data_IF_499704621313
#
_entry.id   IF_499704621313
#
_cell.length_a   1.000
_cell.length_b   1.000
_cell.length_c   1.000
_cell.angle_alpha   90.00
_cell.angle_beta   90.00
_cell.angle_gamma   90.00
#
_symmetry.space_group_name_H-M   'P 1'
#
loop_
_entity.id
_entity.type
_entity.pdbx_description
1 polymer ?
#
# COMPACT_ATOMS: atom_id res chain seq x y z
N UNK A 1 9.20 1.52 10.96
CA UNK A 1 8.18 1.06 11.18
C UNK A 1 6.20 0.99 10.55
N UNK A 2 5.60 0.58 10.68
CA UNK A 2 4.55 0.54 10.18
C UNK A 2 3.87 1.97 10.18
N UNK A 3 3.67 2.35 11.57
CA UNK A 3 3.10 3.79 11.26
C UNK A 3 4.11 4.88 10.66
N UNK A 4 4.99 4.97 10.48
CA UNK A 4 5.87 5.88 9.92
C UNK A 4 5.93 6.01 8.39
N UNK A 5 5.29 4.81 7.91
CA UNK A 5 4.86 4.40 6.38
C UNK A 5 3.17 5.04 6.50
N UNK A 6 2.33 5.02 7.16
CA UNK A 6 1.34 5.67 6.99
C UNK A 6 1.30 6.87 7.28
N UNK A 7 1.74 7.63 8.10
CA UNK A 7 1.78 8.83 8.83
C UNK A 7 2.89 9.31 7.28
N UNK A 8 3.52 8.82 6.83
CA UNK A 8 4.23 9.55 5.69
C UNK A 8 2.80 9.41 4.21
N UNK A 9 2.15 8.45 4.07
CA UNK A 9 1.01 8.53 3.30
C UNK A 9 0.27 9.50 3.30
N UNK A 10 0.17 9.40 4.82
CA UNK A 10 -0.79 10.70 4.84
C UNK A 10 -0.59 12.35 4.32
N UNK A 11 0.84 12.15 4.05
CA UNK A 11 1.10 13.63 3.58
C UNK A 11 1.39 13.49 2.67
N UNK A 12 0.80 12.47 1.90
CA UNK A 12 0.70 12.75 -0.05
C UNK A 12 -0.28 13.41 -0.84
N UNK A 13 0.00 13.09 -1.61
CA UNK A 13 -1.16 13.96 -3.04
C UNK A 13 -2.05 13.25 -3.63
N UNK A 14 -1.30 11.80 -3.93
CA UNK A 14 -1.52 10.92 -4.80
C UNK A 14 -1.16 11.13 -6.84
N UNK A 15 0.23 12.02 -6.65
CA UNK A 15 0.93 11.70 -7.85
C UNK A 15 1.61 10.45 -8.31
N UNK A 16 1.81 10.11 -8.83
CA UNK A 16 2.27 9.08 -9.77
C UNK A 16 3.50 8.45 -8.96
N UNK A 17 5.11 9.65 -8.70
CA UNK A 17 5.72 9.12 -7.16
C UNK A 17 5.38 8.73 -6.06
N UNK A 18 4.48 8.84 -6.12
CA UNK A 18 3.94 9.06 -4.61
C UNK A 18 4.05 6.95 -4.57
N UNK A 19 3.41 6.71 -5.56
CA UNK A 19 3.77 4.89 -5.56
C UNK A 19 4.45 4.41 -5.60
N UNK A 20 5.49 4.96 -6.63
CA UNK A 20 6.70 4.73 -6.47
C UNK A 20 7.74 4.74 -5.07
N UNK A 21 7.64 5.53 -4.62
CA UNK A 21 8.34 5.63 -3.05
C UNK A 21 7.54 5.15 -2.23
N UNK A 22 5.78 4.90 -2.67
CA UNK A 22 5.73 3.73 -1.10
C UNK A 22 5.91 2.10 -1.63
N UNK A 23 6.07 1.97 -2.79
CA UNK A 23 6.71 0.57 -2.98
C UNK A 23 7.62 0.67 -2.21
N UNK A 24 9.12 1.36 -2.51
CA UNK A 24 10.31 1.33 -2.38
C UNK A 24 10.03 1.40 -0.79
N UNK A 25 9.40 2.18 -0.02
CA UNK A 25 9.49 2.37 1.48
C UNK A 25 8.82 1.10 2.09
N UNK A 26 8.27 0.61 1.53
CA UNK A 26 7.41 -0.90 2.00
C UNK A 26 8.54 -1.71 1.89
N UNK A 27 9.34 -2.18 0.49
CA UNK A 27 10.36 -3.18 0.55
C UNK A 27 11.43 -2.86 1.22
N UNK A 28 11.77 -1.36 1.62
CA UNK A 28 12.73 -1.29 2.94
C UNK A 28 12.02 -1.81 3.75
N UNK A 29 11.00 -1.55 4.58
CA UNK A 29 10.39 -1.89 5.44
C UNK A 29 10.80 -3.56 6.04
N UNK A 30 9.94 -3.90 5.22
CA UNK A 30 10.14 -5.66 4.66
C UNK A 30 11.45 -6.28 5.16
N UNK A 31 12.64 -5.45 5.29
CA UNK A 31 13.58 -6.02 5.76
C UNK A 31 13.97 -5.92 7.27
N UNK A 32 13.20 -5.03 7.73
CA UNK A 32 13.05 -4.43 9.54
C UNK A 32 11.99 -5.09 10.08
N UNK A 33 10.92 -6.40 9.49
CA UNK A 33 9.57 -6.23 9.99
C UNK A 33 9.54 -7.30 9.37
N UNK A 34 10.12 -8.58 9.58
CA UNK A 34 9.94 -9.93 8.59
C UNK A 34 8.51 -10.77 8.84
N UNK A 35 8.13 -10.41 10.39
CA UNK A 35 6.43 -10.74 10.34
C UNK A 35 5.62 -10.14 9.58
N UNK A 36 5.77 -9.29 9.22
CA UNK A 36 5.22 -8.83 8.43
C UNK A 36 5.47 -8.46 6.85
N UNK A 37 6.41 -9.35 6.27
CA UNK A 37 6.56 -9.66 5.19
C UNK A 37 6.25 -9.92 3.54
N UNK A 38 5.14 -10.36 4.03
CA UNK A 38 4.16 -11.00 3.36
C UNK A 38 3.18 -10.20 2.86
N UNK A 39 2.69 -9.22 3.87
CA UNK A 39 1.49 -7.58 3.82
C UNK A 39 2.78 -6.87 3.29
N UNK A 40 4.15 -6.58 3.81
CA UNK A 40 4.62 -5.43 3.20
C UNK A 40 5.01 -5.34 1.41
N UNK A 41 5.33 -6.51 0.99
CA UNK A 41 5.21 -7.56 -0.44
C UNK A 41 4.22 -6.72 -1.11
N UNK A 42 3.00 -7.34 -0.93
CA UNK A 42 1.79 -7.25 -1.06
C UNK A 42 1.21 -5.99 -1.39
N UNK A 43 1.20 -4.97 -0.55
CA UNK A 43 1.20 -3.35 -0.84
C UNK A 43 2.19 -2.84 -1.76
N UNK A 44 3.60 -3.12 -1.83
CA UNK A 44 4.59 -2.94 -2.48
C UNK A 44 4.01 -3.07 -3.91
N UNK A 45 3.42 -4.34 -3.91
CA UNK A 45 3.39 -5.13 -5.34
C UNK A 45 1.94 -3.87 -5.79
N UNK A 46 0.94 -4.08 -4.95
CA UNK A 46 -0.23 -3.05 -5.68
C UNK A 46 -0.23 -1.96 -5.84
N UNK A 47 1.05 -0.81 -5.05
CA UNK A 47 1.49 0.30 -5.83
C UNK A 47 2.23 0.14 -6.52
N UNK A 48 3.05 -0.67 -6.80
CA UNK A 48 3.94 -0.76 -8.31
C UNK A 48 3.19 -1.15 -9.89
N UNK A 49 2.01 -1.89 -9.41
CA UNK A 49 1.41 -2.15 -10.51
C UNK A 49 0.50 -1.08 -11.19
N UNK A 50 0.22 -0.35 -9.78
CA UNK A 50 -0.41 1.10 -10.18
C UNK A 50 0.10 1.85 -10.91
N UNK A 51 1.61 2.59 -10.56
CA UNK A 51 2.78 2.89 -11.59
C UNK A 51 2.99 2.22 -12.23
N UNK A 52 3.08 1.13 -12.53
CA UNK A 52 3.12 0.59 -14.08
C UNK A 52 2.15 0.90 -14.86
N UNK A 53 1.16 1.40 -14.26
CA UNK A 53 -0.18 0.90 -15.60
C UNK A 53 -0.50 2.63 -15.85
N UNK A 54 0.48 3.08 -15.42
CA UNK A 54 0.50 4.79 -15.46
C UNK A 54 1.56 5.43 -16.25
N UNK A 55 2.47 4.54 -16.06
CA UNK A 55 3.77 5.06 -16.70
C UNK A 55 3.45 5.74 -18.22
N UNK A 56 3.76 6.74 -18.12
CA UNK A 56 3.89 7.58 -19.55
C UNK A 56 2.21 7.65 -20.04
N UNK A 57 1.22 7.02 -19.02
CA UNK A 57 -0.12 7.94 -19.34
C UNK A 57 0.02 8.70 -18.32
N UNK A 58 -1.46 9.71 -18.75
CA UNK A 58 -2.13 10.47 -18.24
C UNK A 58 -3.14 10.12 -16.87
N UNK A 59 -2.51 10.65 -15.62
CA UNK A 59 -3.51 10.51 -14.33
C UNK A 59 -4.00 11.33 -14.40
N UNK A 60 -5.43 10.48 -14.11
CA UNK A 60 -6.13 11.85 -13.48
C UNK A 60 -6.18 12.60 -11.98
N UNK A 61 -6.51 13.47 -11.76
CA UNK A 61 -6.54 13.82 -10.36
C UNK A 61 -7.54 13.36 -9.22
N UNK A 62 -9.02 12.90 -10.16
CA UNK A 62 -9.89 11.74 -9.35
C UNK A 62 -9.09 10.05 -9.11
N UNK A 63 -8.64 9.73 -10.31
CA UNK A 63 -8.19 8.43 -10.29
C UNK A 63 -6.75 8.25 -9.19
N UNK A 64 -6.17 9.51 -8.96
CA UNK A 64 -4.59 9.42 -8.05
C UNK A 64 -5.51 9.39 -6.66
N UNK A 65 -6.38 10.26 -6.59
CA UNK A 65 -7.16 10.74 -5.46
C UNK A 65 -7.69 9.23 -4.94
N UNK A 66 -8.60 8.61 -5.46
CA UNK A 66 -9.06 7.37 -5.02
C UNK A 66 -7.89 6.54 -5.20
N UNK A 67 -6.85 6.18 -5.31
CA UNK A 67 -6.08 5.16 -5.49
C UNK A 67 -5.20 5.83 -4.41
N UNK A 68 -4.99 7.31 -3.76
CA UNK A 68 -4.69 7.09 -2.60
C UNK A 68 -5.21 6.71 -1.67
N UNK A 69 -6.66 7.34 -1.57
CA UNK A 69 -7.80 6.95 -0.53
C UNK A 69 -8.06 5.39 -0.10
N UNK A 70 -7.75 4.65 -0.87
CA UNK A 70 -7.42 2.85 -0.93
C UNK A 70 -6.56 2.24 -0.34
N UNK A 71 -5.23 2.94 -0.73
CA UNK A 71 -4.24 2.46 -0.19
C UNK A 71 -4.09 2.53 1.19
N UNK A 72 -4.64 3.71 1.49
CA UNK A 72 -4.37 4.78 2.85
C UNK A 72 -5.25 3.75 3.81
N UNK A 73 -6.54 3.45 3.58
CA UNK A 73 -7.51 2.32 4.03
C UNK A 73 -6.89 0.89 4.34
N UNK A 74 -6.37 0.40 3.29
CA UNK A 74 -5.76 -0.90 3.40
C UNK A 74 -4.54 -0.83 4.30
N UNK A 75 -3.76 -0.33 4.19
CA UNK A 75 -2.78 0.34 5.30
C UNK A 75 -3.05 0.54 6.70
N UNK A 76 -4.02 1.34 6.99
CA UNK A 76 -4.71 1.49 8.17
C UNK A 76 -4.98 0.27 8.75
N UNK A 77 -5.92 -0.24 8.15
CA UNK A 77 -7.31 -1.79 8.52
C UNK A 77 -5.13 -2.68 8.89
N UNK A 78 -4.21 -2.75 7.89
CA UNK A 78 -3.17 -3.70 8.30
C UNK A 78 -2.69 -3.19 9.83
N UNK A 79 -2.23 -2.28 9.95
CA UNK A 79 -1.95 -1.55 11.11
C UNK A 79 -2.63 -1.88 12.09
N UNK A 80 -4.12 -2.02 12.00
CA UNK A 80 -5.02 -2.46 13.39
C UNK A 80 -5.25 -3.97 13.70
N UNK A 81 -4.74 -4.83 12.41
CA UNK A 81 -4.96 -6.35 12.27
C UNK A 81 -3.39 -7.03 12.86
N UNK A 82 -2.58 -6.05 13.49
CA UNK A 82 -1.34 -6.88 13.99
C UNK A 82 -1.93 -7.49 15.54
N UNK A 83 -3.01 -7.11 15.68
CA UNK A 83 -3.16 -8.06 16.91
C UNK A 83 -5.02 -8.72 16.84
N UNK A 84 -5.05 -9.04 15.52
CA UNK A 84 -6.70 -9.39 15.10
C UNK A 84 -5.81 -11.16 14.99
N UNK A 85 -6.53 -12.21 15.15
CA UNK A 85 -6.37 -13.55 14.56
C UNK A 85 -6.08 -13.96 13.24
N UNK A 86 -5.56 -14.89 13.46
CA UNK A 86 -4.30 -15.42 11.97
C UNK A 86 -5.57 -15.40 11.20
N UNK A 87 -6.96 -15.93 10.85
CA UNK A 87 -7.85 -16.28 9.67
C UNK A 87 -8.10 -14.32 9.51
N UNK A 88 -8.17 -13.47 10.34
CA UNK A 88 -8.34 -12.32 9.49
C UNK A 88 -6.85 -11.88 9.02
N UNK A 89 -6.32 -11.85 9.47
CA UNK A 89 -4.83 -11.76 9.12
C UNK A 89 -5.05 -12.29 7.15
N UNK A 90 -5.42 -13.58 7.31
CA UNK A 90 -5.06 -14.39 6.00
C UNK A 90 -5.66 -13.84 4.66
N UNK A 91 -7.44 -13.49 5.54
CA UNK A 91 -8.03 -12.29 4.86
C UNK A 91 -7.95 -11.18 4.52
N UNK A 92 -7.17 -10.66 5.42
CA UNK A 92 -6.61 -9.05 4.75
C UNK A 92 -5.44 -9.35 3.56
N UNK A 93 -4.37 -10.53 3.92
CA UNK A 93 -3.56 -10.72 2.49
C UNK A 93 -4.59 -10.67 1.35
N UNK A 94 -5.45 -11.70 1.50
CA UNK A 94 -6.10 -12.10 0.12
C UNK A 94 -7.04 -10.47 -0.75
N UNK A 95 -7.15 -10.20 0.08
CA UNK A 95 -7.81 -9.19 -0.49
C UNK A 95 -7.07 -7.63 -0.81
N UNK A 96 -5.52 -7.56 -0.11
CA UNK A 96 -4.59 -6.99 -0.68
C UNK A 96 -3.85 -7.57 -2.01
N UNK A 97 -3.93 -8.69 -2.08
CA UNK A 97 -3.46 -9.39 -2.94
C UNK A 97 -4.39 -9.28 -4.59
N UNK A 98 -6.16 -9.51 -4.18
CA UNK A 98 -6.76 -9.44 -5.44
C UNK A 98 -7.39 -8.05 -5.34
N UNK A 99 -6.49 -7.14 -4.60
CA UNK A 99 -7.00 -5.77 -5.11
C UNK A 99 -6.36 -5.06 -6.40
N UNK A 100 -7.22 -3.87 -6.87
CA UNK A 100 -6.56 -2.66 -7.76
C UNK A 100 -6.97 -1.61 -7.49
N UNK A 101 -6.10 -0.46 -7.25
CA UNK A 101 -6.13 0.88 -7.03
C UNK A 101 -7.10 1.65 -8.09
N UNK A 102 -6.78 1.40 -8.61
CA UNK A 102 -8.07 2.27 -10.12
C UNK A 102 -9.32 1.50 -11.11
#
# INVERSE_FOLDING_TARGET
>A
MMKELLNWLLQQKGSLRTYVEFQDRALALRADEPERAALLRLLADLAGRFADAYDGQPLSAEIATRALDRLTELLQRAGRESAADLASQIALLNEIGASELA
#
